data_IF_239795215278
#
_entry.id   IF_239795215278
#
_cell.length_a   1.000
_cell.length_b   1.000
_cell.length_c   1.000
_cell.angle_alpha   90.00
_cell.angle_beta   90.00
_cell.angle_gamma   90.00
#
_symmetry.space_group_name_H-M   'P 1'
#
loop_
_entity.id
_entity.type
_entity.pdbx_description
1 polymer ?
#
# COMPACT_ATOMS: atom_id res chain seq x y z
N UNK A 1 1.64 24.00 8.11
CA UNK A 1 0.79 22.77 9.31
C UNK A 1 0.85 21.90 8.10
N UNK A 2 0.44 20.36 8.86
CA UNK A 2 0.30 19.24 8.26
C UNK A 2 -0.68 18.57 8.61
N UNK A 3 -1.84 17.86 8.31
CA UNK A 3 -3.11 16.60 8.16
C UNK A 3 -2.83 15.56 7.76
N UNK A 4 -3.06 14.65 8.98
CA UNK A 4 -2.28 12.79 8.16
C UNK A 4 -3.72 12.42 8.67
N UNK A 5 -4.74 12.26 7.73
CA UNK A 5 -6.05 11.71 7.10
C UNK A 5 -6.12 10.33 7.93
N UNK A 6 -7.21 10.02 8.12
CA UNK A 6 -7.28 8.44 8.01
C UNK A 6 -6.05 7.48 7.75
N UNK A 7 -5.82 6.57 8.50
CA UNK A 7 -4.65 5.84 7.90
C UNK A 7 -4.80 4.04 8.68
N UNK A 8 -4.01 3.67 8.42
CA UNK A 8 -3.80 1.90 9.26
C UNK A 8 -2.86 2.56 10.84
N UNK A 9 -3.04 1.40 11.14
CA UNK A 9 -2.05 1.56 12.33
C UNK A 9 -0.55 1.91 12.29
N UNK A 10 0.01 2.09 10.87
CA UNK A 10 1.32 3.12 10.79
C UNK A 10 1.33 4.92 10.56
N UNK A 11 -0.24 4.97 10.94
CA UNK A 11 0.13 6.03 10.45
C UNK A 11 0.41 6.77 11.65
N UNK A 12 0.69 6.15 13.21
CA UNK A 12 1.37 6.67 14.37
C UNK A 12 2.54 6.83 13.65
N UNK A 13 3.67 5.67 13.09
CA UNK A 13 5.03 5.92 12.65
C UNK A 13 4.96 6.89 11.38
N UNK A 14 4.10 7.67 10.78
CA UNK A 14 4.21 8.78 9.84
C UNK A 14 4.43 10.15 10.60
N UNK A 15 3.20 9.96 11.58
CA UNK A 15 3.03 11.71 12.88
C UNK A 15 4.71 11.48 13.39
N UNK A 16 5.20 10.34 14.26
CA UNK A 16 6.11 10.28 14.58
C UNK A 16 7.94 10.62 13.69
N UNK A 17 7.81 9.99 12.33
CA UNK A 17 8.44 10.81 11.72
C UNK A 17 8.67 12.04 11.39
N UNK A 18 7.26 12.71 11.00
CA UNK A 18 6.73 13.49 10.88
C UNK A 18 7.56 14.97 12.04
N UNK A 19 7.17 14.58 13.18
CA UNK A 19 7.49 15.41 14.23
C UNK A 19 9.20 15.43 14.50
N UNK A 20 10.04 14.16 14.34
CA UNK A 20 11.41 14.46 14.60
C UNK A 20 11.81 15.18 13.41
N UNK A 21 11.14 15.37 12.57
CA UNK A 21 11.88 16.22 10.73
C UNK A 21 11.65 17.56 11.11
N UNK A 22 10.21 18.19 11.51
CA UNK A 22 9.65 19.27 11.53
C UNK A 22 9.82 20.53 12.74
N UNK A 23 9.98 21.25 12.36
CA UNK A 23 10.67 22.02 13.43
C UNK A 23 9.46 22.65 14.77
N UNK A 24 9.53 22.63 16.25
CA UNK A 24 8.33 22.66 17.07
C UNK A 24 7.22 23.56 16.96
N UNK A 25 7.11 24.48 16.19
CA UNK A 25 6.63 25.36 15.79
C UNK A 25 5.46 24.79 14.50
N UNK A 26 5.70 23.69 14.22
CA UNK A 26 5.23 23.51 12.74
C UNK A 26 3.99 22.47 13.28
N UNK A 27 2.58 22.73 13.66
CA UNK A 27 1.65 21.83 14.06
C UNK A 27 1.11 20.60 13.16
N UNK A 28 1.29 19.64 14.03
CA UNK A 28 0.83 18.35 12.79
C UNK A 28 -0.28 18.31 13.71
N UNK A 29 -1.39 17.82 12.59
CA UNK A 29 -2.66 17.41 12.98
C UNK A 29 -2.77 16.05 12.89
N UNK A 30 -3.60 14.97 13.15
CA UNK A 30 -4.21 13.77 12.76
C UNK A 30 -5.46 13.64 13.06
N UNK A 31 -6.25 12.87 12.21
CA UNK A 31 -7.31 12.12 12.70
C UNK A 31 -7.41 10.71 12.13
N UNK A 32 -8.88 10.17 12.43
CA UNK A 32 -9.58 8.49 12.29
C UNK A 32 -11.00 8.75 12.01
N UNK A 33 -11.70 7.93 11.96
CA UNK A 33 -13.05 7.69 11.66
C UNK A 33 -13.64 7.13 13.22
N UNK A 34 -12.75 6.15 14.07
CA UNK A 34 -12.88 5.83 15.77
C UNK A 34 -12.00 6.26 16.36
N UNK A 35 -12.51 6.30 17.23
CA UNK A 35 -11.44 6.64 18.66
C UNK A 35 -10.28 5.70 18.58
N UNK A 36 -9.22 6.24 18.46
CA UNK A 36 -7.89 5.60 18.01
C UNK A 36 -7.00 6.05 18.52
N UNK A 37 -6.64 6.45 19.83
CA UNK A 37 -5.65 7.40 20.28
C UNK A 37 -4.48 7.02 20.43
N UNK A 38 -4.12 5.43 20.38
CA UNK A 38 -2.95 4.41 20.15
C UNK A 38 -2.47 5.12 18.39
N UNK A 39 -2.49 5.73 17.89
CA UNK A 39 -2.58 6.13 16.56
C UNK A 39 -2.13 7.53 16.45
N UNK A 40 -3.17 8.37 16.97
CA UNK A 40 -3.31 9.83 16.69
C UNK A 40 -2.66 10.35 17.91
N UNK A 41 -2.48 9.81 19.05
CA UNK A 41 -1.76 10.83 20.13
C UNK A 41 -0.56 11.31 20.21
N UNK A 42 -0.12 11.05 18.73
CA UNK A 42 1.04 11.65 18.64
C UNK A 42 1.39 12.92 17.79
N UNK A 43 -0.03 13.23 17.58
CA UNK A 43 -0.13 14.93 16.95
C UNK A 43 -0.39 15.91 17.92
N UNK A 44 0.00 17.22 17.65
CA UNK A 44 -0.56 17.66 18.55
C UNK A 44 -2.02 18.39 18.30
N UNK A 45 -2.75 17.69 17.60
CA UNK A 45 -4.36 17.86 17.79
C UNK A 45 -4.57 16.33 16.61
N UNK A 46 -5.77 16.06 17.38
CA UNK A 46 -6.51 14.91 17.29
C UNK A 46 -8.01 15.20 16.67
N UNK A 47 -8.73 14.98 16.01
CA UNK A 47 -9.75 14.63 15.72
C UNK A 47 -10.55 13.49 14.75
N UNK A 48 -12.22 13.07 15.26
CA UNK A 48 -12.55 12.32 14.66
C UNK A 48 -13.35 12.46 13.36
N UNK A 49 -13.28 11.74 12.32
CA UNK A 49 -13.79 11.81 11.26
C UNK A 49 -15.16 11.21 10.78
N UNK A 50 -16.17 12.36 10.16
CA UNK A 50 -17.41 12.41 9.67
C UNK A 50 -17.41 10.85 8.91
N UNK A 51 -18.61 9.79 9.28
CA UNK A 51 -18.18 8.62 8.38
C UNK A 51 -18.95 8.66 7.06
N UNK A 52 -19.57 9.65 6.78
CA UNK A 52 -19.71 10.00 5.06
C UNK A 52 -18.90 10.79 4.26
N UNK A 53 -18.55 10.07 2.91
CA UNK A 53 -17.61 10.92 2.03
C UNK A 53 -17.34 11.97 2.00
N UNK A 54 -18.89 12.42 1.49
CA UNK A 54 -18.95 14.07 1.28
C UNK A 54 -18.81 14.61 2.52
N UNK A 55 -19.59 14.10 3.43
CA UNK A 55 -19.75 14.79 4.88
C UNK A 55 -18.03 15.27 5.20
N UNK A 56 -17.78 13.97 4.89
CA UNK A 56 -16.21 14.12 5.21
C UNK A 56 -15.15 15.11 4.59
N UNK A 57 -14.98 15.20 3.39
CA UNK A 57 -14.73 15.90 2.31
C UNK A 57 -14.66 17.38 2.63
N UNK A 58 -15.91 17.56 2.64
CA UNK A 58 -16.35 19.03 3.61
C UNK A 58 -15.98 19.35 4.46
N UNK A 59 -16.50 18.65 6.00
CA UNK A 59 -15.78 18.72 7.02
C UNK A 59 -14.31 19.47 7.21
N UNK A 60 -13.29 18.15 5.91
CA UNK A 60 -11.83 18.43 6.22
C UNK A 60 -11.52 19.72 5.49
N UNK A 61 -11.87 19.83 4.43
CA UNK A 61 -11.76 21.66 3.72
C UNK A 61 -12.06 22.67 4.99
N UNK A 62 -13.55 22.34 5.76
CA UNK A 62 -13.43 23.72 6.38
C UNK A 62 -12.99 23.59 7.91
N UNK A 63 -12.21 22.56 8.16
CA UNK A 63 -11.69 22.48 9.11
C UNK A 63 -10.26 22.93 9.08
N UNK A 64 -9.82 22.33 7.84
CA UNK A 64 -8.63 23.21 7.40
C UNK A 64 -8.00 24.25 7.61
N UNK A 65 -9.56 25.30 6.60
CA UNK A 65 -9.39 26.37 6.83
C UNK A 65 -9.32 27.22 8.16
N UNK A 66 -10.03 26.62 8.96
CA UNK A 66 -10.54 26.97 10.45
C UNK A 66 -8.87 27.38 11.17
N UNK A 67 -8.28 26.01 11.10
CA UNK A 67 -7.12 26.07 11.51
C UNK A 67 -5.34 26.26 10.91
N UNK A 68 -6.58 26.79 9.63
CA UNK A 68 -5.23 27.41 8.98
C UNK A 68 -3.76 26.13 8.04
N UNK A 69 -3.93 24.79 7.92
CA UNK A 69 -3.56 23.92 7.50
C UNK A 69 -3.25 24.10 6.38
N UNK A 70 -1.97 23.53 5.95
CA UNK A 70 -1.58 23.87 4.35
C UNK A 70 -1.92 22.37 3.47
N UNK A 71 -1.23 21.54 3.84
CA UNK A 71 -1.03 20.15 3.53
C UNK A 71 -1.65 19.31 4.24
N UNK A 72 -2.52 18.41 3.60
CA UNK A 72 -3.48 16.88 3.69
C UNK A 72 -2.69 16.36 2.69
N UNK A 73 -2.31 14.57 3.80
CA UNK A 73 -2.15 13.05 3.53
C UNK A 73 -3.20 12.32 3.93
N UNK A 74 -4.08 11.85 2.41
CA UNK A 74 -5.03 10.78 2.57
C UNK A 74 -4.26 9.74 2.89
N UNK A 75 -4.30 8.96 3.82
CA UNK A 75 -3.77 7.59 4.17
C UNK A 75 -4.79 6.49 4.05
N UNK A 76 -6.00 6.91 3.57
CA UNK A 76 -6.82 6.11 3.61
C UNK A 76 -7.65 6.72 2.28
N UNK A 77 -8.66 5.82 1.02
CA UNK A 77 -9.82 6.23 0.45
C UNK A 77 -9.00 7.57 -0.69
N UNK A 78 -8.04 7.77 -1.14
CA UNK A 78 -6.99 8.24 -1.96
C UNK A 78 -8.23 8.94 -3.04
N UNK A 79 -8.75 7.69 -3.70
CA UNK A 79 -9.58 8.25 -4.87
C UNK A 79 -10.52 8.92 -4.77
N UNK A 80 -11.25 8.74 -3.27
CA UNK A 80 -12.57 9.32 -3.27
C UNK A 80 -11.60 10.63 -2.99
N UNK A 81 -10.69 11.21 -2.14
CA UNK A 81 -10.35 12.60 -1.82
C UNK A 81 -9.92 12.84 -3.34
N UNK A 82 -9.11 12.20 -3.93
CA UNK A 82 -8.65 12.84 -5.35
C UNK A 82 -9.69 13.12 -6.29
N UNK A 83 -10.97 12.37 -6.62
CA UNK A 83 -12.09 12.62 -7.08
C UNK A 83 -12.23 14.79 -6.81
N UNK A 84 -11.84 14.61 -5.55
CA UNK A 84 -12.29 15.98 -4.84
C UNK A 84 -11.56 16.81 -4.77
N UNK A 85 -10.42 16.55 -5.65
CA UNK A 85 -8.90 17.11 -5.74
C UNK A 85 -9.19 19.23 -6.33
N UNK A 86 -10.21 19.29 -7.39
CA UNK A 86 -10.39 20.62 -7.41
C UNK A 86 -11.02 21.83 -5.69
N UNK A 87 -11.50 20.77 -5.09
CA UNK A 87 -12.28 21.59 -4.02
C UNK A 87 -11.45 22.15 -2.87
N UNK A 88 -10.02 20.69 -3.18
CA UNK A 88 -8.79 21.33 -2.10
C UNK A 88 -8.23 22.29 -2.47
N UNK A 89 -7.66 22.59 -3.83
CA UNK A 89 -7.15 23.64 -4.12
C UNK A 89 -7.58 24.80 -4.30
N UNK A 90 -9.01 24.94 -5.23
CA UNK A 90 -9.68 25.87 -4.71
C UNK A 90 -9.96 26.84 -3.10
N UNK A 91 -9.62 25.84 -2.24
CA UNK A 91 -9.21 26.01 -1.17
C UNK A 91 -8.11 27.20 -0.38
N UNK A 92 -7.04 26.49 -1.40
CA UNK A 92 -5.70 26.90 -1.16
C UNK A 92 -5.02 25.81 -0.84
N UNK A 93 -5.28 24.63 -0.58
CA UNK A 93 -4.77 23.28 0.43
C UNK A 93 -3.64 21.99 -0.77
N UNK A 94 -3.27 21.37 -0.57
CA UNK A 94 -2.12 20.95 -0.88
C UNK A 94 -2.64 19.64 -0.99
N UNK A 95 -3.39 18.37 -1.44
CA UNK A 95 -3.91 17.09 -1.34
C UNK A 95 -3.00 16.42 -2.06
N UNK A 96 -2.57 15.75 -0.87
CA UNK A 96 -1.77 14.19 -1.61
C UNK A 96 -2.74 12.92 -0.88
N UNK A 97 -2.72 11.98 -1.97
CA UNK A 97 -3.71 10.77 -2.07
C UNK A 97 -3.33 9.71 -2.62
N UNK A 98 -1.78 9.82 -2.54
CA UNK A 98 -0.98 8.32 -3.35
C UNK A 98 -1.12 8.72 -5.14
N UNK A 99 -1.42 8.98 -5.97
CA UNK A 99 -1.44 9.56 -6.90
C UNK A 99 -2.22 11.15 -7.26
N UNK A 100 -1.65 11.09 -8.70
CA UNK A 100 -1.52 12.45 -9.16
C UNK A 100 -3.16 12.81 -10.28
N UNK A 101 -3.56 11.54 -10.09
CA UNK A 101 -5.40 11.60 -10.90
C UNK A 101 -5.92 10.70 -10.53
N UNK A 102 -7.25 10.49 -10.79
CA UNK A 102 -7.91 9.35 -10.89
C UNK A 102 -7.84 8.25 -11.65
N UNK A 103 -6.82 8.45 -12.85
CA UNK A 103 -6.26 7.42 -13.82
C UNK A 103 -5.31 6.74 -13.13
N UNK A 104 -4.45 6.63 -11.73
CA UNK A 104 -3.64 6.46 -10.55
C UNK A 104 -4.55 5.09 -10.67
N UNK A 105 -5.57 6.01 -9.88
CA UNK A 105 -6.85 4.87 -8.68
C UNK A 105 -6.89 3.62 -9.88
N UNK A 106 -7.72 4.10 -10.66
CA UNK A 106 -8.42 3.39 -11.68
C UNK A 106 -7.56 2.25 -12.52
N UNK A 107 -6.65 2.60 -12.34
CA UNK A 107 -5.18 1.43 -12.87
C UNK A 107 -4.74 0.46 -11.62
N UNK A 108 -4.59 1.28 -10.23
CA UNK A 108 -4.16 0.59 -9.69
C UNK A 108 -4.42 0.08 -8.40
N UNK A 109 -6.12 0.13 -7.84
CA UNK A 109 -6.78 -0.43 -7.23
C UNK A 109 -7.47 -1.89 -7.57
N UNK A 110 -7.93 -2.11 -9.13
CA UNK A 110 -8.01 -2.87 -9.90
C UNK A 110 -6.69 -3.87 -10.15
N UNK A 111 -6.50 -5.03 -10.00
CA UNK A 111 -5.03 -5.66 -10.00
C UNK A 111 -5.53 -6.35 -11.27
N UNK A 112 -5.75 -6.75 -11.80
CA UNK A 112 -6.42 -6.64 -13.18
C UNK A 112 -6.13 -5.87 -14.30
N UNK A 113 -6.76 -4.44 -13.99
CA UNK A 113 -6.03 -3.79 -14.86
C UNK A 113 -5.00 -2.87 -14.43
N UNK A 114 -4.22 -3.21 -13.01
CA UNK A 114 -2.91 -3.03 -12.89
C UNK A 114 -2.06 -3.78 -14.00
N UNK A 115 -2.20 -5.36 -13.79
CA UNK A 115 -1.21 -5.83 -14.86
C UNK A 115 -1.26 -5.92 -16.25
N UNK A 116 -2.60 -5.87 -16.33
CA UNK A 116 -2.38 -5.40 -18.13
C UNK A 116 -2.07 -4.01 -18.51
N UNK A 117 -2.16 -3.30 -17.65
CA UNK A 117 -1.20 -2.00 -17.79
C UNK A 117 0.25 -2.20 -17.70
N UNK A 118 0.77 -2.37 -16.88
CA UNK A 118 2.45 -3.16 -16.30
C UNK A 118 2.51 -4.08 -17.73
N UNK A 119 2.23 -4.75 -17.95
CA UNK A 119 2.42 -5.36 -19.63
C UNK A 119 2.19 -4.68 -20.57
N UNK A 120 1.72 -3.75 -20.75
CA UNK A 120 1.41 -2.71 -22.22
C UNK A 120 3.00 -1.96 -22.30
N UNK A 121 2.95 -1.79 -20.44
CA UNK A 121 4.40 -0.37 -20.17
C UNK A 121 5.80 -1.48 -20.77
N UNK A 122 5.56 -2.82 -20.56
CA UNK A 122 6.67 -3.60 -20.54
C UNK A 122 7.76 -3.36 -19.19
N UNK A 123 6.69 -3.56 -18.19
CA UNK A 123 7.52 -3.43 -16.77
C UNK A 123 7.03 -4.92 -16.74
N UNK A 124 8.07 -5.64 -16.42
CA UNK A 124 7.72 -7.19 -15.62
C UNK A 124 6.85 -7.08 -14.59
N UNK A 125 6.19 -7.75 -14.61
CA UNK A 125 4.78 -8.05 -13.76
C UNK A 125 4.36 -9.67 -13.84
N UNK A 126 3.99 -10.30 -12.89
CA UNK A 126 2.95 -11.33 -12.65
C UNK A 126 2.17 -11.21 -13.67
N UNK A 127 2.51 -12.68 -14.29
CA UNK A 127 1.33 -12.55 -15.23
C UNK A 127 0.26 -13.24 -15.08
N UNK A 128 -1.21 -12.61 -15.13
CA UNK A 128 -2.33 -13.18 -14.79
C UNK A 128 -3.36 -12.75 -16.05
N UNK A 129 -4.29 -14.07 -15.40
CA UNK A 129 -5.93 -13.90 -16.03
C UNK A 129 -6.35 -13.94 -15.14
N UNK A 130 -7.66 -12.69 -15.77
CA UNK A 130 -9.16 -11.87 -15.22
C UNK A 130 -9.94 -13.41 -15.16
N UNK A 131 -10.57 -13.80 -14.29
CA UNK A 131 -11.82 -14.54 -14.14
C UNK A 131 -12.64 -14.10 -13.89
N UNK A 132 -14.00 -13.91 -14.39
CA UNK A 132 -15.12 -12.68 -14.11
C UNK A 132 -16.85 -14.10 -13.66
N UNK A 133 -15.86 -15.55 -14.34
CA UNK A 133 -17.10 -16.57 -13.82
C UNK A 133 -16.51 -18.31 -13.66
N UNK A 134 -17.18 -18.90 -13.55
CA UNK A 134 -16.77 -20.61 -13.32
C UNK A 134 -15.84 -20.85 -14.36
N UNK A 135 -16.45 -20.91 -15.34
CA UNK A 135 -15.83 -20.91 -16.82
C UNK A 135 -14.22 -20.64 -17.41
N UNK A 136 -14.39 -19.03 -17.11
CA UNK A 136 -12.85 -18.32 -16.92
C UNK A 136 -11.89 -19.13 -16.31
N UNK A 137 -12.47 -19.41 -14.71
CA UNK A 137 -11.44 -19.56 -13.42
C UNK A 137 -11.01 -21.15 -14.08
N UNK A 138 -11.76 -21.91 -14.28
CA UNK A 138 -11.35 -23.42 -14.64
C UNK A 138 -10.55 -23.25 -15.61
N UNK A 139 -10.65 -22.29 -17.19
CA UNK A 139 -9.60 -22.10 -18.00
C UNK A 139 -8.23 -22.16 -17.85
N UNK A 140 -8.57 -20.37 -16.74
CA UNK A 140 -7.18 -19.89 -16.68
C UNK A 140 -6.28 -20.65 -15.63
N UNK A 141 -6.87 -21.59 -14.66
CA UNK A 141 -6.44 -22.56 -14.05
C UNK A 141 -5.91 -23.67 -14.62
N UNK A 142 -6.22 -24.45 -15.86
CA UNK A 142 -5.74 -25.49 -16.66
C UNK A 142 -4.40 -24.54 -17.45
N UNK A 143 -4.71 -23.66 -18.14
CA UNK A 143 -3.76 -22.94 -18.59
C UNK A 143 -2.36 -22.57 -17.98
N UNK A 144 -2.87 -21.90 -16.61
CA UNK A 144 -1.67 -21.84 -15.98
C UNK A 144 -0.53 -22.58 -14.87
N UNK A 145 -1.66 -23.98 -14.78
CA UNK A 145 -0.94 -24.99 -14.20
C UNK A 145 0.20 -26.45 -14.69
N UNK A 146 -0.03 -26.12 -16.09
CA UNK A 146 1.06 -26.88 -17.21
C UNK A 146 2.47 -26.39 -16.67
N UNK A 147 2.00 -24.96 -16.33
CA UNK A 147 3.74 -24.75 -16.06
C UNK A 147 4.08 -24.21 -14.56
N UNK A 148 3.24 -24.79 -13.63
CA UNK A 148 3.65 -25.04 -11.94
C UNK A 148 2.13 -24.75 -11.23
N UNK A 149 2.89 -24.57 -10.10
CA UNK A 149 1.85 -23.92 -8.85
C UNK A 149 1.19 -22.72 -9.34
N UNK A 150 -0.19 -22.58 -9.14
CA UNK A 150 -1.10 -21.79 -9.45
C UNK A 150 -1.91 -20.67 -8.43
N UNK A 151 -2.17 -19.64 -8.38
CA UNK A 151 -2.55 -19.14 -7.27
C UNK A 151 -3.74 -18.18 -7.49
N UNK A 152 -4.61 -17.72 -7.10
CA UNK A 152 -5.51 -16.60 -6.97
C UNK A 152 -5.88 -15.85 -6.21
N UNK A 153 -6.08 -14.38 -6.53
CA UNK A 153 -6.86 -13.50 -5.64
C UNK A 153 -7.54 -12.32 -6.07
N UNK A 154 -8.60 -11.88 -5.25
CA UNK A 154 -9.55 -10.97 -6.00
C UNK A 154 -8.97 -9.63 -6.62
N UNK A 155 -9.71 -9.62 -8.10
CA UNK A 155 -9.26 -8.13 -8.33
C UNK A 155 -9.28 -7.22 -7.71
N UNK A 156 -10.34 -6.60 -7.01
CA UNK A 156 -10.02 -5.94 -5.92
C UNK A 156 -10.26 -6.03 -4.58
N UNK A 157 -9.17 -5.69 -3.93
CA UNK A 157 -9.18 -5.91 -2.73
C UNK A 157 -8.26 -5.61 -1.90
N UNK A 158 -7.46 -5.67 -0.33
CA UNK A 158 -6.40 -5.61 0.09
C UNK A 158 -5.88 -6.63 1.44
N UNK A 159 -4.72 -6.35 2.16
CA UNK A 159 -4.40 -7.15 2.75
C UNK A 159 -4.12 -8.78 2.68
N UNK A 160 -4.24 -9.35 0.87
CA UNK A 160 -4.13 -10.43 0.81
C UNK A 160 -5.54 -11.23 1.02
N UNK A 161 -6.62 -10.66 1.37
CA UNK A 161 -7.71 -11.39 1.63
C UNK A 161 -8.23 -11.65 0.18
N UNK A 162 -8.68 -13.20 0.27
CA UNK A 162 -9.26 -13.94 -0.67
C UNK A 162 -7.55 -14.88 -0.88
N UNK A 163 -6.61 -14.49 -0.83
CA UNK A 163 -5.49 -15.19 -1.64
C UNK A 163 -5.45 -16.41 -1.19
N UNK A 164 -5.24 -17.47 -2.33
CA UNK A 164 -4.82 -18.92 -2.07
C UNK A 164 -4.24 -19.30 -3.17
N UNK A 165 -3.33 -19.83 -2.80
CA UNK A 165 -2.39 -21.23 -3.90
C UNK A 165 -3.01 -22.34 -3.58
N UNK A 166 -3.34 -22.87 -5.06
CA UNK A 166 -3.77 -24.44 -5.22
C UNK A 166 -2.52 -25.18 -4.94
N UNK A 167 -2.42 -26.35 -4.37
CA UNK A 167 -1.92 -27.05 -4.28
C UNK A 167 -2.56 -28.38 -4.58
N UNK A 168 -1.46 -29.46 -5.17
CA UNK A 168 -2.44 -30.72 -5.67
C UNK A 168 -2.03 -31.79 -4.94
N UNK A 169 -3.66 -32.11 -4.56
CA UNK A 169 -3.59 -32.84 -3.23
C UNK A 169 -3.68 -32.62 -1.80
N UNK A 170 -3.65 -31.33 -2.28
CA UNK A 170 -3.91 -30.12 -0.48
C UNK A 170 -5.76 -31.22 0.00
N UNK A 171 -5.97 -31.48 1.29
CA UNK A 171 -6.48 -31.84 2.19
C UNK A 171 -7.65 -30.41 1.48
N UNK A 172 -9.12 -31.11 1.05
CA UNK A 172 -10.10 -29.62 1.11
C UNK A 172 -10.50 -28.75 2.16
N UNK A 173 -9.99 -29.61 3.79
CA UNK A 173 -10.38 -29.25 4.71
C UNK A 173 -9.30 -27.97 5.27
N UNK A 174 -8.13 -28.25 4.52
CA UNK A 174 -7.15 -27.19 4.84
C UNK A 174 -7.27 -25.95 4.50
N UNK A 175 -7.85 -25.48 4.05
CA UNK A 175 -8.00 -23.88 4.02
C UNK A 175 -9.57 -23.20 5.15
N UNK A 176 -10.13 -24.11 5.89
CA UNK A 176 -10.54 -23.79 6.77
C UNK A 176 -9.94 -24.50 8.29
N UNK A 177 -9.04 -25.42 8.45
CA UNK A 177 -8.27 -25.88 9.28
C UNK A 177 -6.98 -25.20 9.72
N UNK A 178 -6.26 -24.48 8.79
CA UNK A 178 -5.39 -23.58 8.33
C UNK A 178 -5.42 -22.45 7.25
N UNK A 179 -6.24 -21.65 7.36
CA UNK A 179 -6.39 -20.55 6.76
C UNK A 179 -4.99 -19.67 6.41
N UNK A 180 -4.19 -19.78 7.48
CA UNK A 180 -2.95 -18.68 7.43
C UNK A 180 -1.52 -19.04 6.57
N UNK A 181 -1.80 -20.55 6.27
CA UNK A 181 -0.95 -21.49 5.33
C UNK A 181 -1.45 -21.12 3.92
N UNK A 182 -2.48 -20.63 3.54
CA UNK A 182 -2.69 -19.35 2.55
C UNK A 182 -2.58 -20.88 1.27
N UNK A 183 -3.23 -22.24 1.64
CA UNK A 183 -3.04 -23.09 1.04
C UNK A 183 -5.02 -23.92 0.78
N UNK A 184 -5.42 -24.05 -0.49
CA UNK A 184 -6.69 -24.25 -0.83
C UNK A 184 -6.41 -25.52 -2.00
N UNK A 185 -7.14 -26.93 -1.87
CA UNK A 185 -7.45 -27.83 -3.01
C UNK A 185 -8.75 -26.85 -4.12
N UNK A 186 -7.79 -26.99 -5.27
CA UNK A 186 -8.69 -26.11 -6.72
C UNK A 186 -9.84 -26.69 -6.64
N UNK A 187 -10.24 -28.19 -6.72
CA UNK A 187 -12.09 -28.57 -6.88
C UNK A 187 -12.68 -28.04 -5.72
N UNK A 188 -12.36 -28.08 -4.33
CA UNK A 188 -12.93 -27.45 -3.58
C UNK A 188 -13.40 -25.90 -3.29
N UNK A 189 -11.89 -25.15 -3.81
CA UNK A 189 -12.37 -23.74 -4.24
C UNK A 189 -13.44 -23.41 -5.80
N UNK A 190 -13.11 -24.31 -6.22
CA UNK A 190 -13.77 -24.20 -7.90
C UNK A 190 -15.71 -24.42 -7.19
N UNK A 191 -15.98 -25.67 -6.63
CA UNK A 191 -17.06 -26.37 -6.04
C UNK A 191 -17.78 -24.56 -5.50
N UNK A 192 -17.39 -23.95 -4.66
CA UNK A 192 -17.50 -22.94 -3.62
C UNK A 192 -17.99 -21.88 -4.46
N UNK A 193 -17.20 -21.57 -5.50
CA UNK A 193 -17.21 -19.87 -6.58
C UNK A 193 -18.01 -20.19 -7.60
N UNK A 194 -18.39 -21.87 -8.13
CA UNK A 194 -19.40 -21.99 -9.11
C UNK A 194 -20.46 -21.92 -8.15
N UNK A 195 -20.88 -21.95 -6.71
CA UNK A 195 -22.35 -21.83 -6.30
C UNK A 195 -22.72 -20.47 -5.97
N UNK A 196 -21.80 -19.33 -6.42
CA UNK A 196 -22.36 -17.73 -6.19
C UNK A 196 -23.04 -17.68 -7.72
N UNK A 197 -24.00 -16.72 -7.62
CA UNK A 197 -25.29 -16.45 -8.33
C UNK A 197 -24.36 -15.21 -9.08
N UNK A 198 -23.64 -14.19 -8.28
CA UNK A 198 -22.44 -13.58 -8.83
C UNK A 198 -21.00 -13.68 -8.36
N UNK A 199 -20.10 -14.32 -8.56
CA UNK A 199 -19.04 -14.42 -8.30
C UNK A 199 -18.30 -13.43 -8.57
N UNK A 200 -17.40 -12.57 -7.45
CA UNK A 200 -16.78 -11.97 -7.32
C UNK A 200 -15.36 -12.07 -8.64
N UNK A 201 -14.97 -10.93 -9.16
CA UNK A 201 -14.07 -11.06 -10.58
C UNK A 201 -12.35 -11.32 -9.07
N UNK A 202 -11.85 -12.28 -10.24
CA UNK A 202 -10.63 -13.47 -9.73
C UNK A 202 -9.53 -12.82 -10.31
N UNK A 203 -8.21 -12.37 -10.22
CA UNK A 203 -7.30 -12.60 -10.56
C UNK A 203 -6.26 -13.89 -10.36
N UNK A 204 -5.89 -14.96 -11.56
CA UNK A 204 -5.19 -16.03 -11.76
C UNK A 204 -4.13 -16.11 -12.10
N UNK A 205 -3.01 -16.61 -11.12
CA UNK A 205 -1.74 -16.02 -11.26
C UNK A 205 -0.69 -17.42 -11.46
N UNK A 206 0.48 -17.80 -11.90
CA UNK A 206 1.38 -18.62 -11.34
C UNK A 206 2.03 -18.06 -9.84
N UNK A 207 2.10 -18.86 -9.51
CA UNK A 207 2.85 -18.71 -7.68
C UNK A 207 4.25 -18.55 -7.67
N UNK A 208 4.49 -17.46 -7.55
CA UNK A 208 6.21 -17.00 -7.61
C UNK A 208 6.91 -17.98 -6.41
N UNK A 209 7.91 -18.28 -6.50
CA UNK A 209 8.38 -19.25 -5.10
C UNK A 209 9.40 -18.20 -4.22
N UNK A 210 9.86 -16.94 -4.95
CA UNK A 210 10.89 -16.40 -4.57
C UNK A 210 10.48 -15.24 -3.14
N UNK A 211 11.07 -14.39 -2.86
CA UNK A 211 11.61 -13.15 -1.80
C UNK A 211 10.28 -11.89 -2.25
N UNK A 212 9.27 -11.74 -1.65
CA UNK A 212 8.69 -10.64 -1.32
C UNK A 212 9.49 -9.43 -1.32
N UNK A 213 10.03 -7.96 -1.60
CA UNK A 213 10.08 -7.42 -1.73
C UNK A 213 9.06 -5.90 -1.64
N UNK A 214 9.10 -5.18 -0.78
CA UNK A 214 8.28 -3.73 -0.83
C UNK A 214 9.11 -2.65 -0.52
N UNK A 215 8.74 -2.36 -1.56
CA UNK A 215 9.60 -0.60 -1.18
C UNK A 215 8.62 1.09 -1.04
N UNK A 216 8.82 0.61 0.19
CA UNK A 216 8.06 2.22 0.30
C UNK A 216 8.95 3.40 0.17
N UNK A 217 8.23 4.23 -0.26
CA UNK A 217 8.83 5.34 -1.06
C UNK A 217 7.96 6.84 -1.18
N UNK A 218 8.79 8.21 -0.92
CA UNK A 218 8.00 9.43 -1.15
C UNK A 218 8.50 9.85 -2.58
N UNK A 219 7.12 9.97 -3.58
CA UNK A 219 7.00 10.44 -4.83
C UNK A 219 6.57 12.15 -5.03
N UNK A 220 6.80 12.58 -6.06
CA UNK A 220 6.30 13.43 -6.26
C UNK A 220 6.32 13.79 -8.00
N UNK A 221 4.59 13.51 -8.40
CA UNK A 221 4.23 13.12 -9.70
C UNK A 221 5.14 11.87 -10.34
N UNK A 222 5.06 10.73 -9.78
CA UNK A 222 5.75 10.14 -10.36
C UNK A 222 7.39 9.62 -10.01
N UNK A 223 7.71 11.13 -9.73
CA UNK A 223 9.47 10.71 -9.47
C UNK A 223 9.84 10.34 -8.04
N UNK A 224 10.01 9.01 -8.07
CA UNK A 224 10.60 9.30 -6.41
C UNK A 224 12.09 9.64 -5.82
N UNK A 225 11.80 10.17 -4.98
CA UNK A 225 12.93 11.35 -4.33
C UNK A 225 13.64 10.42 -2.89
N UNK A 226 12.95 9.28 -2.01
CA UNK A 226 13.48 8.80 -1.64
C UNK A 226 12.69 7.74 -0.97
N UNK A 227 13.37 6.36 -1.01
CA UNK A 227 12.72 5.08 -0.85
C UNK A 227 13.68 4.04 -0.35
N UNK A 228 12.86 3.28 0.46
CA UNK A 228 13.63 1.52 0.93
C UNK A 228 13.15 0.76 0.36
N UNK A 229 13.88 -0.55 0.19
CA UNK A 229 13.27 -2.04 -0.16
C UNK A 229 13.47 -1.90 1.36
N UNK A 230 12.11 -3.25 1.49
CA UNK A 230 12.23 -4.35 2.46
C UNK A 230 12.05 -5.55 2.44
N UNK A 231 12.52 -6.61 2.30
CA UNK A 231 12.81 -8.07 2.33
C UNK A 231 12.74 -8.75 3.67
N UNK A 232 11.85 -9.41 3.43
CA UNK A 232 11.49 -10.74 4.90
C UNK A 232 12.35 -11.97 4.93
N UNK A 233 13.03 -12.00 5.59
CA UNK A 233 13.70 -12.98 5.56
C UNK A 233 13.39 -14.01 7.28
N UNK A 234 12.96 -15.11 6.98
CA UNK A 234 11.69 -15.68 8.22
C UNK A 234 11.63 -14.75 8.99
N UNK A 235 11.43 -14.56 9.94
CA UNK A 235 10.82 -13.74 10.96
C UNK A 235 11.46 -12.16 11.02
N UNK A 236 12.22 -12.01 10.30
CA UNK A 236 12.98 -10.42 10.19
C UNK A 236 12.67 -9.56 8.47
N UNK A 237 13.04 -8.31 8.78
CA UNK A 237 13.16 -7.59 7.69
C UNK A 237 14.35 -7.26 7.58
N UNK A 238 14.69 -7.14 6.14
CA UNK A 238 16.36 -6.54 6.22
C UNK A 238 15.73 -5.04 4.56
N UNK A 239 16.60 -4.58 5.08
CA UNK A 239 16.82 -3.54 4.24
C UNK A 239 17.41 -3.25 2.76
N UNK A 240 17.34 -2.48 1.91
CA UNK A 240 17.98 -2.55 0.53
C UNK A 240 17.66 -1.22 -0.24
N UNK A 241 18.65 -0.50 -0.69
CA UNK A 241 18.74 0.57 -1.31
C UNK A 241 19.09 0.49 -2.70
N UNK A 242 19.40 -0.10 -3.26
CA UNK A 242 19.52 -1.03 -4.96
C UNK A 242 19.09 -2.12 -5.26
N UNK A 243 19.00 -2.68 -6.44
CA UNK A 243 18.96 -3.58 -6.73
C UNK A 243 17.74 -3.87 -7.55
N UNK A 244 17.46 -4.71 -8.70
CA UNK A 244 16.42 -5.16 -9.67
C UNK A 244 15.13 -4.73 -9.33
N UNK A 245 14.81 -5.24 -7.82
CA UNK A 245 13.59 -5.24 -7.18
C UNK A 245 12.83 -3.89 -7.17
N UNK A 246 14.16 -2.57 -6.34
CA UNK A 246 14.41 -1.11 -6.58
C UNK A 246 13.76 -0.62 -7.63
N UNK A 247 14.85 -1.08 -8.71
CA UNK A 247 14.28 -0.47 -10.00
C UNK A 247 13.08 -0.30 -10.89
N UNK A 248 12.67 -1.44 -10.66
CA UNK A 248 11.60 -1.79 -11.34
C UNK A 248 10.45 -1.27 -10.52
N UNK A 249 10.13 -1.09 -9.30
CA UNK A 249 9.75 -0.15 -8.17
C UNK A 249 9.76 1.17 -8.70
N UNK A 250 10.80 1.60 -8.58
CA UNK A 250 10.84 3.66 -8.92
C UNK A 250 10.38 3.40 -10.83
N UNK A 251 10.67 2.49 -11.77
CA UNK A 251 9.98 2.67 -13.17
C UNK A 251 7.93 2.93 -12.58
N UNK A 252 7.99 1.58 -11.94
CA UNK A 252 6.69 1.37 -12.07
C UNK A 252 5.62 2.53 -11.74
N UNK A 253 6.52 3.23 -10.33
CA UNK A 253 6.19 4.61 -9.80
C UNK A 253 6.15 5.87 -10.39
N UNK A 254 6.81 5.60 -11.20
CA UNK A 254 6.88 6.76 -12.49
C UNK A 254 5.45 6.57 -13.78
N UNK A 255 5.63 5.67 -14.05
CA UNK A 255 4.48 5.22 -14.98
C UNK A 255 3.33 5.28 -14.26
N UNK A 256 2.81 4.96 -13.52
CA UNK A 256 1.62 5.13 -12.75
C UNK A 256 1.53 6.42 -11.86
N UNK A 257 2.03 7.80 -11.87
CA UNK A 257 2.10 8.81 -11.94
C UNK A 257 1.79 8.83 -9.79
N UNK A 258 2.91 8.22 -9.09
CA UNK A 258 2.90 8.05 -8.16
C UNK A 258 2.96 9.29 -7.57
N UNK A 259 2.34 9.64 -6.18
CA UNK A 259 2.38 10.60 -5.23
C UNK A 259 2.35 10.47 -3.90
N UNK A 260 2.95 11.45 -3.13
CA UNK A 260 3.38 11.24 -1.56
C UNK A 260 3.99 9.50 -1.26
N UNK A 261 3.86 9.22 0.19
CA UNK A 261 4.41 8.27 0.65
C UNK A 261 3.95 7.10 -0.07
N UNK A 262 3.53 6.27 -1.00
CA UNK A 262 3.21 4.95 -1.43
C UNK A 262 4.44 3.81 -1.03
N UNK A 263 3.83 2.40 -1.70
CA UNK A 263 4.44 1.02 -1.56
C UNK A 263 4.50 0.45 -2.84
N UNK A 264 5.32 0.05 -3.23
CA UNK A 264 5.06 -1.00 -4.62
C UNK A 264 5.34 -2.01 -4.02
N UNK A 265 5.21 -3.38 -4.57
CA UNK A 265 5.99 -4.71 -4.20
C UNK A 265 5.86 -5.60 -5.38
N UNK A 266 6.79 -6.35 -5.30
CA UNK A 266 7.49 -6.86 -6.25
C UNK A 266 7.50 -8.48 -5.53
N UNK A 267 7.54 -9.58 -6.44
CA UNK A 267 8.24 -10.74 -6.11
C UNK A 267 8.85 -11.38 -6.88
N UNK A 268 9.49 -12.21 -6.51
CA UNK A 268 11.18 -12.99 -6.96
C UNK A 268 10.28 -13.83 -7.38
N UNK A 269 11.04 -14.30 -9.02
CA UNK A 269 10.45 -15.91 -9.39
C UNK A 269 11.64 -16.91 -8.62
N UNK A 270 11.75 -18.09 -9.78
CA UNK A 270 12.13 -19.19 -9.10
C UNK A 270 13.67 -19.06 -9.85
N UNK A 271 13.95 -17.99 -10.36
CA UNK A 271 15.55 -17.72 -10.89
C UNK A 271 15.83 -16.16 -9.69
N UNK A 272 15.01 -15.78 -8.98
CA UNK A 272 14.97 -14.54 -8.00
C UNK A 272 15.11 -12.74 -9.13
N UNK A 273 14.15 -13.47 -10.01
CA UNK A 273 14.17 -12.38 -11.12
C UNK A 273 12.74 -11.29 -10.39
N UNK A 274 13.11 -10.16 -10.25
CA UNK A 274 11.92 -9.72 -9.43
C UNK A 274 10.36 -9.07 -10.74
N UNK A 275 9.27 -9.49 -10.18
CA UNK A 275 8.02 -9.26 -11.06
C UNK A 275 7.18 -8.04 -9.93
N UNK A 276 7.02 -7.20 -10.78
CA UNK A 276 5.90 -6.30 -10.04
C UNK A 276 4.42 -7.37 -9.43
N UNK A 277 4.07 -6.96 -8.41
CA UNK A 277 2.43 -7.44 -7.78
C UNK A 277 1.60 -6.49 -7.77
N UNK A 278 1.76 -5.79 -7.20
CA UNK A 278 1.14 -4.40 -6.67
C UNK A 278 1.69 -3.14 -6.63
N UNK A 279 1.03 -1.95 -6.37
CA UNK A 279 1.10 -0.76 -6.00
C UNK A 279 -0.07 -0.43 -5.22
N UNK A 280 0.58 -0.33 -3.89
CA UNK A 280 -0.59 0.64 -3.18
C UNK A 280 -0.46 1.92 -2.97
N UNK A 281 -1.28 2.79 -3.66
CA UNK A 281 -1.16 4.51 -3.18
C UNK A 281 -1.15 4.78 -2.00
N UNK A 282 -0.17 4.41 -0.68
CA UNK A 282 -0.42 4.78 0.44
C UNK A 282 0.96 4.15 0.92
N UNK A 283 1.20 4.85 2.56
CA UNK A 283 2.03 4.12 3.21
C UNK A 283 1.77 2.74 3.23
N UNK A 284 2.52 1.76 3.41
CA UNK A 284 2.55 0.77 4.12
C UNK A 284 2.86 0.01 5.31
N UNK A 285 2.26 -0.48 6.12
CA UNK A 285 2.47 -0.99 7.35
C UNK A 285 3.89 -1.05 8.31
N UNK A 286 4.94 -1.59 7.20
CA UNK A 286 6.38 -1.66 7.99
C UNK A 286 6.81 0.07 7.37
N UNK A 287 6.47 0.76 6.98
CA UNK A 287 7.02 2.25 6.42
C UNK A 287 7.90 2.97 7.53
N UNK A 288 7.44 2.23 8.93
CA UNK A 288 8.03 3.20 10.08
C UNK A 288 9.41 2.40 10.20
N UNK A 289 9.77 1.41 9.80
CA UNK A 289 11.07 0.81 9.58
C UNK A 289 11.93 1.04 8.85
N UNK A 290 11.67 1.90 7.72
CA UNK A 290 12.35 2.64 6.81
C UNK A 290 13.34 3.54 8.00
N UNK A 291 12.98 4.59 9.03
CA UNK A 291 13.65 5.12 9.81
C UNK A 291 14.90 4.20 10.66
N UNK A 292 15.06 2.92 11.45
CA UNK A 292 16.12 2.23 11.16
C UNK A 292 16.78 1.92 10.63
N UNK A 293 16.82 1.90 9.12
CA UNK A 293 17.78 2.11 7.95
C UNK A 293 18.19 3.63 7.95
N UNK A 294 17.69 3.94 8.60
CA UNK A 294 18.29 5.50 8.35
C UNK A 294 17.49 6.24 7.30
N UNK A 295 16.55 6.41 6.74
CA UNK A 295 15.83 7.04 6.04
C UNK A 295 14.60 7.65 6.68
N UNK A 296 14.39 8.63 6.90
CA UNK A 296 12.98 9.16 7.54
C UNK A 296 12.26 9.33 6.21
N UNK A 297 11.21 8.76 6.24
CA UNK A 297 10.55 8.70 4.63
C UNK A 297 9.20 9.95 5.18
N UNK A 298 8.75 9.75 6.50
CA UNK A 298 7.41 10.35 6.40
C UNK A 298 8.12 11.79 6.77
N UNK A 299 9.64 11.82 7.61
CA UNK A 299 10.01 13.38 7.78
C UNK A 299 10.27 14.09 6.36
N UNK A 300 10.85 13.31 5.23
CA UNK A 300 11.01 13.90 3.97
C UNK A 300 9.75 14.09 3.12
N UNK A 301 8.68 13.78 3.59
CA UNK A 301 7.72 13.49 2.68
C UNK A 301 6.93 15.46 3.49
N UNK A 302 7.00 15.41 4.54
CA UNK A 302 6.19 16.46 5.26
C UNK A 302 7.32 17.70 5.10
N UNK A 303 8.34 17.47 5.14
CA UNK A 303 9.53 18.71 4.85
C UNK A 303 9.14 19.29 3.43
N UNK A 304 9.38 18.65 2.80
CA UNK A 304 9.29 18.81 1.29
C UNK A 304 7.89 19.31 0.99
N UNK A 305 6.69 18.59 1.39
CA UNK A 305 5.41 19.34 1.52
C UNK A 305 5.43 21.07 2.09
N UNK A 306 6.19 21.02 3.12
CA UNK A 306 6.25 22.19 3.51
C UNK A 306 7.15 23.53 2.98
N UNK A 307 7.84 22.90 2.04
CA UNK A 307 9.27 23.56 1.75
C UNK A 307 10.21 24.16 3.02
N UNK A 308 10.20 22.92 3.45
CA UNK A 308 11.41 23.26 4.71
C UNK A 308 12.61 22.50 4.07
N UNK A 309 13.85 22.51 5.16
CA UNK A 309 14.99 21.46 4.63
C UNK A 309 14.77 20.19 5.00
N UNK A 310 15.14 19.05 4.25
CA UNK A 310 15.02 17.41 4.37
C UNK A 310 15.53 17.22 5.67
N UNK A 311 15.80 16.32 6.71
CA UNK A 311 16.21 15.50 7.61
C UNK A 311 17.34 14.95 6.77
N UNK A 312 18.55 14.77 7.40
CA UNK A 312 19.72 14.05 6.99
C UNK A 312 19.02 12.45 7.10
N UNK A 313 19.57 12.15 6.01
CA UNK A 313 19.53 10.87 5.67
C UNK A 313 20.79 9.80 5.96
N UNK A 314 21.48 8.92 6.55
CA UNK A 314 22.07 8.15 6.43
C UNK A 314 22.08 7.04 6.73
N UNK A 315 22.40 6.32 5.53
CA UNK A 315 22.25 4.76 5.42
C UNK A 315 22.44 3.65 6.37
N UNK A 316 22.19 2.92 7.16
CA UNK A 316 22.89 1.69 8.26
C UNK A 316 22.50 0.92 7.27
N UNK A 317 23.26 0.01 7.18
CA UNK A 317 24.13 -1.69 6.38
C UNK A 317 23.26 -2.45 7.46
N UNK A 318 22.88 -3.59 7.13
CA UNK A 318 22.92 -4.84 8.05
C UNK A 318 21.97 -4.39 9.35
N UNK A 319 20.64 -3.61 9.04
CA UNK A 319 19.66 -3.88 10.32
C UNK A 319 19.14 -4.94 9.69
N UNK A 320 18.62 -5.30 11.32
CA UNK A 320 17.17 -6.18 10.83
C UNK A 320 16.23 -5.87 11.81
N UNK A 321 14.84 -5.92 10.98
CA UNK A 321 14.11 -5.55 12.11
C UNK A 321 12.75 -6.50 12.26
N UNK A 322 12.44 -6.84 13.51
CA UNK A 322 11.12 -7.65 13.68
C UNK A 322 9.96 -6.95 14.22
N UNK A 323 8.84 -6.64 13.80
CA UNK A 323 7.48 -6.05 14.20
C UNK A 323 7.33 -7.16 15.68
N UNK A 324 6.94 -5.82 16.44
CA UNK A 324 6.59 -6.79 18.01
C UNK A 324 5.55 -5.95 18.35
N UNK A 325 4.21 -6.54 18.64
CA UNK A 325 2.76 -6.16 19.46
C UNK A 325 3.47 -5.74 20.76
N UNK A 326 3.51 -4.08 20.87
CA UNK A 326 3.87 -3.33 22.36
C UNK A 326 2.31 -2.47 22.58
N UNK A 327 1.99 -2.64 23.90
CA UNK A 327 0.87 -1.68 24.45
C UNK A 327 1.34 -0.23 24.30
N UNK A 328 0.36 0.68 24.23
CA UNK A 328 0.34 2.00 23.83
C UNK A 328 0.10 2.48 25.26
N UNK A 329 0.64 3.42 25.83
CA UNK A 329 0.02 4.47 27.28
C UNK A 329 -0.35 5.21 26.09
N UNK A 330 -1.83 5.64 26.34
CA UNK A 330 -2.58 7.00 25.88
C UNK A 330 -2.79 7.83 27.16
N UNK A 331 -2.47 9.41 26.74
CA UNK A 331 -2.46 9.92 28.03
C UNK A 331 -4.28 10.05 28.40
N UNK A 332 -4.43 10.14 29.36
CA UNK A 332 -5.96 11.14 29.60
C UNK A 332 -6.34 12.74 29.44
#
# INVERSE_FOLDING_TARGET
MIWFLEGQSSQRDIIQGARDALPPEVKIFASHRDDRPEITAGADISFTEPRGAEERISWVISTARTYGIKVILAGRLGGVFEQARARFEEAGLVLVTGGTSMRTFDLVDDKSRFTAEAERAGLACVPAITATNAEDMFAAYETLSASGEVCVKPAVGIYGQGFWRFKEGADPFRCFADPDARVANFATYMRAYSERATPPAMLVMPYMPGSECSVDMVCEAGRAIAFVARRKTGVHQIFENDGAAVELALKAAEHFQCDGIVNVQTKDDAQGIPHLLEINPRYSGGVGYTREAGVNLAGIFATRRLNLPEPATVWRPDVRVKGVTVAAVVPK
#
